data_IF_347085124804
#
_entry.id   IF_347085124804
#
_cell.length_a   1.000
_cell.length_b   1.000
_cell.length_c   1.000
_cell.angle_alpha   90.00
_cell.angle_beta   90.00
_cell.angle_gamma   90.00
#
_symmetry.space_group_name_H-M   'P 1'
#
loop_
_entity.id
_entity.type
_entity.pdbx_description
1 polymer ?
#
# COMPACT_ATOMS: atom_id res chain seq x y z
N UNK A 1 -2.31 -7.76 13.14
CA UNK A 1 -1.51 -7.59 11.85
C UNK A 1 -1.49 -6.42 11.07
N UNK A 2 -2.79 -5.80 10.84
CA UNK A 2 -3.15 -4.74 10.24
C UNK A 2 -3.47 -3.46 10.57
N UNK A 3 -3.86 -3.92 12.12
CA UNK A 3 -3.19 -2.60 13.47
C UNK A 3 -1.77 -1.79 13.47
N UNK A 4 -1.02 -2.33 13.04
CA UNK A 4 0.67 -1.94 12.57
C UNK A 4 0.37 -0.57 11.43
N UNK A 5 -0.53 -0.95 10.94
CA UNK A 5 -1.31 0.18 9.81
C UNK A 5 -1.40 0.90 9.82
N UNK A 6 -2.13 1.05 11.19
CA UNK A 6 -3.17 2.35 11.93
C UNK A 6 -2.65 3.57 11.21
N UNK A 7 -1.42 3.91 11.66
CA UNK A 7 -0.71 5.26 11.34
C UNK A 7 -1.31 5.55 10.04
N UNK A 8 -1.39 7.16 10.14
CA UNK A 8 -2.12 7.69 8.94
C UNK A 8 -1.12 8.08 7.55
N UNK A 9 0.36 7.94 8.15
CA UNK A 9 1.67 8.93 7.87
C UNK A 9 2.08 7.42 6.93
N UNK A 10 1.83 6.23 7.45
CA UNK A 10 2.92 4.95 6.73
C UNK A 10 2.44 4.57 5.37
N UNK A 11 1.09 4.43 5.20
CA UNK A 11 0.50 3.77 4.26
C UNK A 11 0.38 4.72 2.58
N UNK A 12 -0.32 6.26 3.45
CA UNK A 12 -0.50 7.41 2.41
C UNK A 12 0.65 7.92 1.59
N UNK A 13 1.67 7.97 2.16
CA UNK A 13 3.49 8.31 1.60
C UNK A 13 3.66 7.23 0.21
N UNK A 14 2.33 6.57 0.09
CA UNK A 14 2.64 5.69 -1.76
C UNK A 14 1.69 6.82 -2.21
N UNK A 15 2.87 7.68 -3.25
CA UNK A 15 2.12 8.88 -4.66
C UNK A 15 1.79 7.69 -5.82
N UNK A 16 2.13 6.22 -5.80
CA UNK A 16 1.54 5.93 -7.02
C UNK A 16 2.67 5.95 -7.78
N UNK A 17 3.95 6.47 -7.75
CA UNK A 17 4.87 6.67 -8.61
C UNK A 17 5.54 5.39 -9.51
N UNK A 18 5.04 4.06 -8.57
CA UNK A 18 5.12 3.12 -9.38
C UNK A 18 6.64 2.27 -9.61
N UNK A 19 7.99 2.76 -8.94
CA UNK A 19 8.92 2.81 -9.00
C UNK A 19 9.67 1.42 -8.48
N UNK A 20 8.32 0.62 -7.26
CA UNK A 20 8.94 -0.02 -6.98
C UNK A 20 8.26 -1.74 -7.46
N UNK A 21 7.77 -1.46 -8.65
CA UNK A 21 7.01 -2.42 -9.60
C UNK A 21 8.30 -2.80 -10.34
N UNK A 22 9.10 -1.74 -10.86
CA UNK A 22 10.30 -1.67 -11.98
C UNK A 22 11.48 -2.12 -11.35
N UNK A 23 11.69 -1.98 -9.99
CA UNK A 23 12.76 -2.55 -9.69
C UNK A 23 12.68 -3.75 -9.25
N UNK A 24 11.38 -4.28 -8.98
CA UNK A 24 11.49 -5.67 -8.29
C UNK A 24 11.94 -6.68 -9.04
N UNK A 25 13.66 -7.44 -8.69
CA UNK A 25 13.71 -8.35 -9.31
C UNK A 25 13.03 -9.86 -9.25
N UNK A 26 11.96 -9.56 -8.35
CA UNK A 26 11.07 -10.81 -8.33
C UNK A 26 9.98 -10.93 -8.96
N UNK A 27 9.73 -9.46 -9.58
CA UNK A 27 8.18 -9.43 -10.78
C UNK A 27 6.92 -9.08 -9.68
N UNK A 28 7.09 -8.95 -8.65
CA UNK A 28 6.33 -8.15 -7.75
C UNK A 28 5.59 -7.21 -7.92
N UNK A 29 4.34 -6.45 -7.59
CA UNK A 29 4.20 -5.56 -7.67
C UNK A 29 3.25 -4.63 -6.34
N UNK A 30 4.35 -4.48 -5.79
CA UNK A 30 4.12 -3.38 -4.52
C UNK A 30 3.19 -2.76 -4.62
N UNK A 31 2.63 -1.79 -5.54
CA UNK A 31 1.55 -0.72 -5.44
C UNK A 31 0.64 -1.81 -5.73
N UNK A 32 -0.05 -2.34 -6.09
CA UNK A 32 -1.11 -3.59 -5.90
C UNK A 32 -1.73 -3.69 -4.63
N UNK A 33 -0.19 -4.27 -4.19
CA UNK A 33 -0.66 -4.88 -2.38
C UNK A 33 -0.92 -3.29 -1.71
N UNK A 34 -0.34 -2.12 -1.77
CA UNK A 34 -0.66 -0.62 -1.01
C UNK A 34 -2.27 -0.66 -1.50
N UNK A 35 -2.66 -0.77 -2.64
CA UNK A 35 -3.75 -0.11 -2.82
C UNK A 35 -4.95 -0.76 -2.28
N UNK A 36 -4.88 -2.06 -2.52
CA UNK A 36 -5.72 -2.97 -1.70
C UNK A 36 -5.67 -2.73 -0.20
N UNK A 37 -4.84 -2.40 0.41
CA UNK A 37 -4.73 -2.28 1.65
C UNK A 37 -5.06 -0.80 1.86
N UNK A 38 -5.40 0.26 1.61
CA UNK A 38 -5.71 1.34 1.23
C UNK A 38 -7.50 1.03 1.12
N UNK A 39 -7.70 0.69 0.13
CA UNK A 39 -9.20 0.06 0.07
C UNK A 39 -9.88 -0.75 1.04
N UNK A 40 -9.23 -1.81 1.61
CA UNK A 40 -9.32 -2.29 3.10
C UNK A 40 -9.42 -1.05 4.31
N UNK A 41 -8.57 -0.08 4.46
CA UNK A 41 -8.94 0.66 5.44
C UNK A 41 -9.88 1.67 5.12
N UNK A 42 -10.12 1.80 4.07
CA UNK A 42 -10.98 3.10 3.65
C UNK A 42 -12.63 1.92 4.15
N UNK A 43 -12.80 0.74 3.66
CA UNK A 43 -13.78 0.18 3.89
C UNK A 43 -14.07 -0.30 5.40
N UNK A 44 -12.96 0.05 6.12
CA UNK A 44 -13.26 -0.05 7.77
C UNK A 44 -13.40 1.49 8.60
N UNK A 45 -13.29 2.78 7.47
CA UNK A 45 -13.69 3.80 8.25
C UNK A 45 -15.41 4.50 7.45
N UNK A 46 -15.52 3.22 7.02
CA UNK A 46 -17.05 3.36 6.96
C UNK A 46 -17.41 2.23 7.85
#
# INVERSE_FOLDING_TARGET
>A
RLDNLEDPYRLFRCHSIMNCVDVCPKGLNPNRAIGKIKELLVRRAI
#
